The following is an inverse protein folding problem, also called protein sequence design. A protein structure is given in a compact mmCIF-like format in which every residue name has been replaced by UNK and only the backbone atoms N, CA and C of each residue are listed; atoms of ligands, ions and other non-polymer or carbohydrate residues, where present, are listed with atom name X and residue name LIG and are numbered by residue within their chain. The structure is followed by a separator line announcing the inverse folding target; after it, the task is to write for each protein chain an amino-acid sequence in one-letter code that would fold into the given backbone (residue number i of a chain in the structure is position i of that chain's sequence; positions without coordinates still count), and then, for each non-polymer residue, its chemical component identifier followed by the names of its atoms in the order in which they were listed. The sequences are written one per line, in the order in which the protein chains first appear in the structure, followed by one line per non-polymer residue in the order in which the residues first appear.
data_IF_048159917299
#
_entry.id   IF_048159917299
#
_cell.length_a   1.000
_cell.length_b   1.000
_cell.length_c   1.000
_cell.angle_alpha   90.00
_cell.angle_beta   90.00
_cell.angle_gamma   90.00
#
_symmetry.space_group_name_H-M   'P 1'
#
loop_
_entity.id
_entity.type
_entity.pdbx_description
1 polymer ?
#
# COMPACT_ATOMS: atom_id res chain seq x y z
N UNK A 1 -12.69 15.52 -29.95
CA UNK A 1 -12.32 14.04 -29.07
C UNK A 1 -11.10 14.85 -27.77
N UNK A 2 -11.68 14.68 -26.30
CA UNK A 2 -10.68 15.26 -25.37
C UNK A 2 -9.56 14.06 -25.33
N UNK A 3 -8.55 14.73 -25.15
CA UNK A 3 -7.10 13.49 -25.30
C UNK A 3 -7.56 12.95 -23.70
N UNK A 4 -6.91 11.66 -23.38
CA UNK A 4 -6.78 11.49 -22.27
C UNK A 4 -5.92 12.09 -21.40
N UNK A 5 -5.73 12.50 -20.20
CA UNK A 5 -5.71 13.75 -19.12
C UNK A 5 -4.37 12.65 -18.90
N UNK A 6 -2.83 13.09 -19.40
CA UNK A 6 -1.77 12.55 -18.79
C UNK A 6 -1.43 12.15 -17.53
N UNK A 7 -2.46 11.74 -16.55
CA UNK A 7 -2.06 12.08 -14.96
C UNK A 7 -1.81 10.97 -14.12
N UNK A 8 -1.81 9.57 -15.06
CA UNK A 8 -1.67 8.42 -14.71
C UNK A 8 -0.64 7.55 -15.36
N UNK A 9 -0.30 8.23 -16.37
CA UNK A 9 1.25 7.46 -16.56
C UNK A 9 2.62 7.10 -16.40
N UNK A 10 2.87 8.07 -15.12
CA UNK A 10 4.12 7.46 -13.94
C UNK A 10 3.48 8.11 -12.32
N UNK A 11 2.84 7.04 -12.18
CA UNK A 11 1.88 6.70 -11.03
C UNK A 11 3.09 5.26 -10.38
N UNK A 12 3.70 5.32 -8.94
CA UNK A 12 4.49 4.31 -8.50
C UNK A 12 3.29 3.48 -7.61
N UNK A 13 3.15 2.02 -7.68
CA UNK A 13 2.33 1.46 -6.97
C UNK A 13 3.07 0.75 -6.01
N UNK A 14 2.92 0.68 -4.92
CA UNK A 14 3.32 -0.18 -3.76
C UNK A 14 2.05 -0.59 -3.26
N UNK A 15 2.68 -2.31 -2.98
CA UNK A 15 1.65 -2.95 -2.64
C UNK A 15 2.60 -3.89 -1.19
N UNK A 16 2.02 -4.60 -0.90
CA UNK A 16 2.11 -5.40 0.45
C UNK A 16 1.62 -7.00 0.30
N UNK A 17 2.33 -7.60 -0.04
CA UNK A 17 2.05 -9.42 -0.76
C UNK A 17 1.65 -10.22 0.65
N UNK A 18 2.13 -9.72 2.27
CA UNK A 18 1.20 -10.39 3.11
C UNK A 18 -0.12 -9.83 2.77
N UNK A 19 -0.80 -8.45 2.70
CA UNK A 19 -1.80 -7.95 2.96
C UNK A 19 -2.56 -7.70 1.55
N UNK A 20 -3.81 -9.22 1.00
CA UNK A 20 -4.13 -8.96 -0.59
C UNK A 20 -5.03 -7.45 0.43
N UNK A 21 -4.83 -6.85 -0.73
CA UNK A 21 -6.17 -5.47 -0.49
C UNK A 21 -5.30 -4.03 -0.33
N UNK A 22 -4.03 -4.03 0.46
CA UNK A 22 -3.38 -3.13 1.20
C UNK A 22 -2.35 -2.58 0.00
N UNK A 23 -2.72 -1.82 -0.79
CA UNK A 23 -1.79 -0.96 -2.00
C UNK A 23 -2.22 0.36 -1.68
N UNK A 24 -1.20 1.38 -2.38
CA UNK A 24 -0.99 2.89 -2.52
C UNK A 24 0.11 3.46 -3.72
N UNK A 25 -0.65 4.20 -4.25
CA UNK A 25 -0.30 4.89 -5.28
C UNK A 25 0.65 6.48 -4.81
N UNK A 26 1.86 6.34 -5.42
CA UNK A 26 2.09 7.55 -5.17
C UNK A 26 2.95 8.34 -6.52
N UNK A 27 3.52 9.35 -6.49
CA UNK A 27 3.92 10.26 -7.90
C UNK A 27 5.18 10.22 -7.79
N UNK A 28 5.82 9.54 -6.87
CA UNK A 28 7.05 8.51 -6.58
C UNK A 28 7.09 7.40 -5.45
N UNK A 29 8.32 6.54 -5.79
CA UNK A 29 8.24 5.13 -4.90
C UNK A 29 8.42 5.40 -3.09
N UNK A 30 8.90 6.31 -3.06
CA UNK A 30 9.24 7.00 -1.74
C UNK A 30 7.72 7.32 -1.21
N UNK A 31 6.60 8.14 -1.93
CA UNK A 31 5.75 8.89 -1.57
C UNK A 31 4.22 7.48 -1.72
N UNK A 32 4.60 6.58 -2.44
CA UNK A 32 3.69 5.47 -2.29
C UNK A 32 4.25 4.77 -1.37
N UNK A 33 5.15 4.78 -0.81
CA UNK A 33 5.70 3.55 0.33
C UNK A 33 4.93 4.44 1.67
N UNK A 34 5.27 6.05 1.81
CA UNK A 34 4.81 6.40 2.77
C UNK A 34 3.18 6.65 3.08
N UNK A 35 2.59 6.63 2.07
CA UNK A 35 1.11 6.25 2.06
C UNK A 35 0.98 4.87 2.71
N UNK A 36 1.66 4.04 2.03
CA UNK A 36 1.41 2.50 2.76
C UNK A 36 1.77 2.36 3.67
N UNK A 37 3.07 2.75 4.79
CA UNK A 37 2.71 2.60 5.99
C UNK A 37 1.91 3.28 6.48
N UNK A 38 1.78 4.21 6.53
CA UNK A 38 0.58 4.83 6.79
C UNK A 38 -0.94 4.04 6.70
N UNK A 39 -1.66 3.32 5.60
CA UNK A 39 -2.46 2.63 5.26
C UNK A 39 -1.91 1.19 6.14
N UNK A 40 -0.98 1.04 6.60
CA UNK A 40 -0.60 -0.51 7.02
C UNK A 40 -0.85 0.05 8.30
N UNK A 41 -0.26 0.85 9.49
CA UNK A 41 -0.30 1.34 10.61
C UNK A 41 -1.86 1.58 10.69
N UNK A 42 -2.81 2.31 9.99
CA UNK A 42 -4.32 2.35 10.17
C UNK A 42 -5.29 0.88 10.27
N UNK A 43 -4.57 0.19 9.28
CA UNK A 43 -5.31 -1.43 9.21
C UNK A 43 -4.72 -1.91 10.41
N UNK A 44 -3.47 -2.03 11.15
CA UNK A 44 -3.78 -2.46 12.47
C UNK A 44 -4.03 -1.58 13.52
N UNK A 45 -4.04 -0.65 13.57
CA UNK A 45 -5.14 0.05 14.54
C UNK A 45 -6.76 -0.36 14.45
N UNK A 46 -6.99 -0.60 13.55
CA UNK A 46 -8.15 -1.02 13.34
C UNK A 46 -8.88 -2.28 13.28
N UNK A 47 -7.64 -3.09 12.97
CA UNK A 47 -7.91 -4.54 13.87
C UNK A 47 -7.80 -4.68 15.09
N UNK A 48 -6.80 -4.17 15.86
CA UNK A 48 -6.93 -3.88 17.29
C UNK A 48 -8.15 -3.37 17.66
N UNK A 49 -8.48 -2.26 17.56
CA UNK A 49 -9.95 -1.98 17.50
C UNK A 49 -11.22 -2.64 17.49
N UNK A 50 -11.52 -3.45 16.41
CA UNK A 50 -12.12 -4.25 16.37
C UNK A 50 -12.24 -5.65 17.38
N UNK A 51 -11.05 -5.62 17.51
CA UNK A 51 -10.47 -7.23 17.90
C UNK A 51 -10.41 -8.80 16.93
N UNK A 52 -9.90 -8.00 15.43
CA UNK A 52 -9.47 -8.95 14.34
C UNK A 52 -8.58 -9.08 14.84
N UNK A 53 -7.91 -10.60 14.19
CA UNK A 53 -6.78 -11.16 14.38
C UNK A 53 -5.94 -10.70 12.73
N UNK A 54 -4.66 -10.00 13.46
CA UNK A 54 -3.73 -9.57 12.15
C UNK A 54 -3.57 -10.79 11.60
N UNK A 55 -3.31 -10.29 10.25
CA UNK A 55 -2.99 -12.01 9.45
C UNK A 55 -1.14 -12.31 10.24
N UNK A 56 -1.06 -13.79 9.96
CA UNK A 56 0.34 -14.02 10.23
C UNK A 56 1.47 -13.34 9.47
N UNK A 57 1.26 -13.47 8.58
CA UNK A 57 1.87 -12.49 6.95
C UNK A 57 2.54 -11.31 7.37
N UNK A 58 1.78 -10.58 8.30
CA UNK A 58 2.69 -8.78 8.67
C UNK A 58 3.38 -8.87 10.19
N UNK A 59 2.90 -10.80 10.34
CA UNK A 59 4.18 -10.68 11.39
C UNK A 59 5.32 -10.84 11.11
N UNK A 60 5.68 -11.04 9.80
CA UNK A 60 6.97 -11.88 9.04
C UNK A 60 7.08 -10.61 8.24
N UNK A 61 7.59 -9.55 8.18
CA UNK A 61 7.86 -8.33 7.62
C UNK A 61 9.38 -8.45 7.01
N UNK A 62 9.24 -8.60 5.93
CA UNK A 62 10.40 -8.58 5.00
C UNK A 62 10.25 -9.13 3.33
N UNK A 63 9.71 -8.37 2.82
CA UNK A 63 10.01 -8.34 1.34
C UNK A 63 9.13 -7.29 0.79
N UNK A 64 9.50 -5.99 0.69
CA UNK A 64 8.25 -4.79 0.20
C UNK A 64 8.77 -4.83 -1.79
N UNK A 65 7.94 -5.30 -2.63
CA UNK A 65 8.19 -5.33 -3.67
C UNK A 65 7.78 -4.11 -4.63
N UNK A 66 8.62 -3.61 -4.82
CA UNK A 66 8.16 -2.09 -5.43
C UNK A 66 8.47 -2.47 -6.86
N UNK A 67 7.29 -2.44 -7.42
CA UNK A 67 7.29 -2.83 -9.22
C UNK A 67 7.31 -1.03 -10.33
N UNK A 68 8.35 -0.98 -10.62
CA UNK A 68 8.49 -0.04 -11.22
C UNK A 68 7.97 0.03 -12.86
#
# INVERSE_FOLDING_TARGET
MRPPSHDTEDKYLAEVPALPGCRAWGDTPEEALEILESVAAAYIDSCKEHGDPLPESICQVGEIVVAA
#
